data_IF_609504730067
#
_entry.id   IF_609504730067
#
_cell.length_a   1.000
_cell.length_b   1.000
_cell.length_c   1.000
_cell.angle_alpha   90.00
_cell.angle_beta   90.00
_cell.angle_gamma   90.00
#
_symmetry.space_group_name_H-M   'P 1'
#
loop_
_entity.id
_entity.type
_entity.pdbx_description
1 polymer ?
#
# COMPACT_ATOMS: atom_id res chain seq x y z
N UNK A 1 -8.12 25.51 -23.51
CA UNK A 1 -7.78 26.10 -22.25
C UNK A 1 -9.53 26.11 -21.16
N UNK A 2 -9.62 25.64 -20.26
CA UNK A 2 -10.14 25.86 -19.57
C UNK A 2 -9.41 26.58 -18.40
N UNK A 3 -10.30 27.67 -17.35
CA UNK A 3 -9.92 27.95 -16.36
C UNK A 3 -10.30 27.42 -15.02
N UNK A 4 -9.61 26.83 -14.56
CA UNK A 4 -10.17 26.13 -13.02
C UNK A 4 -10.10 27.14 -11.86
N UNK A 5 -10.50 27.99 -10.92
CA UNK A 5 -10.11 28.65 -9.98
C UNK A 5 -10.90 28.50 -8.83
N UNK A 6 -10.73 29.12 -7.76
CA UNK A 6 -11.27 28.77 -6.61
C UNK A 6 -11.62 27.30 -6.26
N UNK A 7 -12.58 27.28 -5.78
CA UNK A 7 -12.73 26.19 -5.48
C UNK A 7 -14.48 25.67 -5.96
N UNK A 8 -13.97 24.14 -6.78
CA UNK A 8 -15.07 23.65 -7.66
C UNK A 8 -15.59 22.27 -7.11
N UNK A 9 -16.87 22.18 -6.88
CA UNK A 9 -17.65 21.59 -6.59
C UNK A 9 -18.14 20.17 -7.66
N UNK A 10 -17.15 19.56 -7.70
CA UNK A 10 -17.16 18.36 -8.76
C UNK A 10 -16.03 18.10 -9.08
N UNK A 11 -15.97 17.51 -10.31
CA UNK A 11 -14.82 16.21 -10.92
C UNK A 11 -14.08 17.67 -11.76
N UNK A 12 -12.89 17.00 -11.98
CA UNK A 12 -12.01 17.99 -12.36
C UNK A 12 -11.08 17.38 -13.30
N UNK A 13 -10.83 17.44 -14.70
CA UNK A 13 -10.24 16.75 -15.40
C UNK A 13 -8.98 17.95 -16.21
N UNK A 14 -7.84 18.01 -15.77
CA UNK A 14 -6.43 19.27 -16.29
C UNK A 14 -5.50 17.93 -17.54
N UNK A 15 -6.22 19.03 -18.16
CA UNK A 15 -5.70 18.49 -19.60
C UNK A 15 -4.68 19.81 -20.17
N UNK A 16 -4.23 19.64 -21.50
CA UNK A 16 -3.01 20.01 -21.67
C UNK A 16 -3.89 21.83 -22.30
N UNK A 17 -2.94 22.89 -21.62
CA UNK A 17 -3.26 24.24 -21.37
C UNK A 17 -4.19 24.63 -20.87
N UNK A 18 -4.87 24.06 -20.27
CA UNK A 18 -5.42 24.46 -18.60
C UNK A 18 -4.83 25.30 -17.99
N UNK A 19 -5.24 26.43 -17.56
CA UNK A 19 -5.34 27.36 -16.38
C UNK A 19 -5.62 26.73 -14.69
N UNK A 20 -4.67 26.22 -13.99
CA UNK A 20 -4.91 25.84 -12.77
C UNK A 20 -4.37 26.47 -11.42
N UNK A 21 -3.36 28.02 -11.92
CA UNK A 21 -2.65 28.76 -10.87
C UNK A 21 -3.62 29.01 -9.64
N UNK A 22 -5.24 29.04 -9.74
CA UNK A 22 -5.73 29.53 -8.88
C UNK A 22 -7.28 28.47 -8.68
N UNK A 23 -6.74 27.48 -8.70
CA UNK A 23 -7.36 26.23 -8.36
C UNK A 23 -7.29 26.08 -6.87
N UNK A 24 -8.22 25.89 -5.55
CA UNK A 24 -7.83 26.04 -4.51
C UNK A 24 -8.67 24.73 -3.15
N UNK A 25 -9.65 23.84 -4.07
CA UNK A 25 -9.78 22.69 -3.65
C UNK A 25 -11.07 22.11 -4.91
N UNK A 26 -11.25 20.75 -4.95
CA UNK A 26 -11.75 20.18 -5.81
C UNK A 26 -12.70 19.13 -4.90
N UNK A 27 -13.96 19.47 -5.40
CA UNK A 27 -14.63 18.68 -3.99
C UNK A 27 -15.46 17.26 -4.79
N UNK A 28 -15.31 16.98 -5.63
CA UNK A 28 -14.78 15.79 -6.68
C UNK A 28 -13.46 15.26 -7.14
N UNK A 29 -13.53 14.38 -7.71
CA UNK A 29 -12.10 13.41 -8.31
C UNK A 29 -11.39 14.41 -9.05
N UNK A 30 -10.24 14.81 -8.77
CA UNK A 30 -9.03 15.05 -9.78
C UNK A 30 -8.32 14.39 -10.84
N UNK A 31 -9.01 15.02 -12.18
CA UNK A 31 -7.57 13.91 -13.00
C UNK A 31 -6.54 14.44 -13.67
N UNK A 32 -5.41 14.37 -13.38
CA UNK A 32 -3.94 14.79 -14.04
C UNK A 32 -3.74 13.96 -15.36
N UNK A 33 -4.06 14.85 -16.77
CA UNK A 33 -3.55 13.90 -18.04
C UNK A 33 -2.36 14.72 -18.60
N UNK A 34 -2.18 15.53 -18.33
CA UNK A 34 -0.57 16.25 -18.41
C UNK A 34 -0.05 16.96 -17.23
N UNK A 35 0.97 17.51 -17.72
CA UNK A 35 1.99 17.84 -16.39
C UNK A 35 0.77 19.17 -16.30
N UNK A 36 0.99 19.29 -14.59
CA UNK A 36 0.28 20.79 -14.00
C UNK A 36 0.70 20.79 -13.27
N UNK A 37 1.15 22.51 -12.49
CA UNK A 37 1.18 23.11 -11.60
C UNK A 37 -0.01 23.36 -10.52
N UNK A 38 -0.36 23.20 -9.42
CA UNK A 38 -1.36 23.15 -8.38
C UNK A 38 -0.54 23.91 -7.09
N UNK A 39 -0.61 24.76 -7.08
CA UNK A 39 0.66 25.66 -6.19
C UNK A 39 -0.48 25.98 -5.08
N UNK A 40 -1.80 26.35 -5.64
CA UNK A 40 -2.72 26.87 -4.53
C UNK A 40 -4.11 25.62 -3.95
N UNK A 41 -3.70 24.26 -4.62
CA UNK A 41 -4.74 23.28 -4.25
C UNK A 41 -4.42 22.78 -2.83
N UNK A 42 -5.37 22.74 -1.68
CA UNK A 42 -5.54 22.54 -0.51
C UNK A 42 -6.01 21.17 -0.91
N UNK A 43 -6.52 20.85 -0.95
CA UNK A 43 -7.84 19.27 -0.87
C UNK A 43 -8.22 19.10 -2.28
N UNK A 44 -8.21 17.59 -2.22
CA UNK A 44 -9.55 17.08 -3.44
C UNK A 44 -10.15 16.12 -2.21
N UNK A 45 -10.84 16.48 -2.64
CA UNK A 45 -12.71 15.34 -1.60
C UNK A 45 -12.58 14.30 -2.37
N UNK A 46 -12.79 13.33 -3.47
CA UNK A 46 -12.75 12.85 -3.84
C UNK A 46 -10.98 11.99 -4.69
N UNK A 47 -11.24 10.73 -4.96
CA UNK A 47 -10.05 10.61 -5.81
C UNK A 47 -8.77 11.70 -6.42
N UNK A 48 -7.81 10.91 -6.35
CA UNK A 48 -6.81 11.82 -6.93
C UNK A 48 -5.98 10.60 -8.29
N UNK A 49 -5.88 10.96 -9.11
CA UNK A 49 -5.20 10.32 -10.73
C UNK A 49 -4.59 10.45 -11.21
N UNK A 50 -3.56 10.57 -11.41
CA UNK A 50 -2.11 11.10 -11.88
C UNK A 50 -1.28 10.07 -12.77
N UNK A 51 -1.91 10.74 -14.21
CA UNK A 51 -1.96 9.10 -15.18
C UNK A 51 -0.48 9.55 -15.50
N UNK A 52 0.11 8.17 -16.58
CA UNK A 52 1.48 7.77 -16.82
C UNK A 52 2.26 8.75 -17.49
N UNK A 53 1.60 9.68 -18.40
CA UNK A 53 2.60 10.50 -19.38
C UNK A 53 2.54 12.38 -18.30
N UNK A 54 2.00 12.13 -17.03
CA UNK A 54 1.97 13.50 -16.52
C UNK A 54 2.91 14.09 -15.85
N UNK A 55 2.86 14.95 -15.15
CA UNK A 55 3.79 15.31 -13.50
C UNK A 55 2.59 15.92 -12.99
N UNK A 56 2.76 15.99 -11.59
CA UNK A 56 2.14 16.79 -10.46
C UNK A 56 2.82 17.49 -9.48
N UNK A 57 2.86 18.84 -9.77
CA UNK A 57 3.32 19.80 -8.40
C UNK A 57 2.73 20.48 -8.09
N UNK A 58 1.53 20.13 -6.24
CA UNK A 58 0.96 20.37 -5.77
C UNK A 58 1.36 20.53 -4.77
N UNK A 59 2.20 20.89 -4.44
CA UNK A 59 3.38 20.89 -2.99
C UNK A 59 2.14 21.32 -1.37
N UNK A 60 0.61 22.01 -1.78
CA UNK A 60 0.36 22.56 -0.55
C UNK A 60 -0.91 21.95 -0.47
N UNK A 61 -1.07 20.66 -1.31
CA UNK A 61 -2.28 19.53 -1.09
C UNK A 61 -1.96 18.77 0.12
N UNK A 62 -2.73 18.72 1.15
CA UNK A 62 -2.89 18.61 2.35
C UNK A 62 -3.72 17.37 2.27
N UNK A 63 -4.63 16.73 1.28
CA UNK A 63 -5.59 15.57 1.82
C UNK A 63 -6.16 15.22 0.42
N UNK A 64 -6.09 14.08 0.25
CA UNK A 64 -6.94 13.47 -0.68
C UNK A 64 -8.30 12.44 -0.16
N UNK A 65 -9.17 12.68 0.15
CA UNK A 65 -10.59 12.53 0.49
C UNK A 65 -10.81 10.86 -0.07
N UNK A 66 -11.01 10.29 -1.54
CA UNK A 66 -10.65 9.26 -2.31
C UNK A 66 -9.35 8.45 -2.36
N UNK A 67 -9.19 7.78 -3.33
CA UNK A 67 -7.97 7.09 -3.39
C UNK A 67 -6.87 8.16 -4.60
N UNK A 68 -5.82 7.54 -4.05
CA UNK A 68 -4.15 8.24 -4.59
C UNK A 68 -3.72 7.32 -5.40
N UNK A 69 -3.91 7.89 -6.68
CA UNK A 69 -2.69 6.86 -7.61
C UNK A 69 -1.93 7.67 -8.45
N UNK A 70 -1.01 6.88 -7.93
CA UNK A 70 0.71 7.65 -8.57
C UNK A 70 1.24 6.92 -9.27
N UNK A 71 0.71 7.18 -10.84
CA UNK A 71 1.40 6.56 -11.84
C UNK A 71 2.35 6.77 -12.63
N UNK A 72 3.27 8.33 -11.94
CA UNK A 72 4.16 8.98 -12.65
C UNK A 72 4.89 9.84 -11.64
N UNK A 73 5.67 10.69 -11.77
CA UNK A 73 6.25 11.62 -10.59
C UNK A 73 4.95 12.37 -10.24
N UNK A 74 4.87 12.96 -9.14
CA UNK A 74 4.32 13.69 -8.02
C UNK A 74 4.91 14.24 -7.04
N UNK A 75 4.58 15.55 -7.11
CA UNK A 75 5.63 16.33 -5.63
C UNK A 75 4.04 16.88 -5.14
N UNK A 76 3.92 16.02 -3.84
CA UNK A 76 2.85 16.41 -2.71
C UNK A 76 3.07 16.41 -1.24
N UNK A 77 4.12 17.27 -1.46
CA UNK A 77 5.05 17.24 0.14
C UNK A 77 4.56 17.86 1.46
N UNK A 78 3.26 18.09 1.06
CA UNK A 78 2.48 18.49 2.37
C UNK A 78 1.24 17.45 2.76
N UNK A 79 0.87 16.17 1.96
CA UNK A 79 0.11 15.25 1.74
C UNK A 79 0.26 14.57 2.98
N UNK A 80 -1.01 14.47 4.02
CA UNK A 80 -1.00 14.36 5.49
C UNK A 80 -1.73 12.85 5.41
N UNK A 81 -2.95 12.92 4.48
CA UNK A 81 -3.78 11.88 4.40
C UNK A 81 -3.97 11.40 3.39
N UNK A 82 -4.83 10.17 2.85
CA UNK A 82 -5.35 9.39 2.05
C UNK A 82 -6.55 8.55 2.49
N UNK A 83 -7.82 9.25 2.51
CA UNK A 83 -9.39 8.69 3.04
C UNK A 83 -9.38 7.36 2.87
N UNK A 84 -8.93 6.75 1.14
CA UNK A 84 -9.30 5.91 0.02
C UNK A 84 -8.31 5.25 0.79
N UNK A 85 -7.82 4.50 -0.69
CA UNK A 85 -6.61 3.39 -0.84
C UNK A 85 -5.22 4.52 -1.43
N UNK A 86 -3.88 4.32 -1.04
CA UNK A 86 -2.91 4.71 -1.89
C UNK A 86 -2.36 3.11 -2.71
N UNK A 87 -2.11 3.91 -4.12
CA UNK A 87 -1.62 2.89 -5.07
C UNK A 87 -0.44 3.65 -5.69
N UNK A 88 0.81 2.85 -5.82
CA UNK A 88 1.95 3.52 -5.82
C UNK A 88 2.34 3.10 -7.26
N UNK A 89 2.57 2.77 -8.48
CA UNK A 89 3.29 2.39 -9.63
C UNK A 89 4.71 3.03 -9.73
N UNK A 90 5.25 3.97 -9.24
CA UNK A 90 6.23 4.41 -9.40
C UNK A 90 7.09 5.69 -8.86
N UNK A 91 8.59 4.93 -8.18
CA UNK A 91 8.99 5.81 -6.88
C UNK A 91 8.19 7.29 -6.82
N UNK A 92 7.68 7.45 -4.99
CA UNK A 92 7.14 8.08 -4.56
C UNK A 92 7.69 8.51 -2.96
N UNK A 93 7.42 9.53 -2.75
CA UNK A 93 8.24 9.92 -0.97
C UNK A 93 7.16 11.31 -0.93
N UNK A 94 6.56 10.55 0.07
CA UNK A 94 5.71 11.31 0.90
C UNK A 94 6.00 11.53 2.32
N UNK A 95 6.63 12.10 2.73
CA UNK A 95 7.58 12.51 4.46
C UNK A 95 6.32 12.51 5.17
N UNK A 96 5.39 13.84 4.62
CA UNK A 96 4.88 14.00 5.46
C UNK A 96 3.12 13.32 5.83
N UNK A 97 2.84 12.25 4.89
CA UNK A 97 1.62 11.57 4.84
C UNK A 97 1.86 10.36 6.13
N UNK A 98 0.78 10.43 6.86
CA UNK A 98 0.54 9.88 8.25
C UNK A 98 -0.20 9.17 8.20
N UNK A 99 -1.28 8.67 7.61
CA UNK A 99 -2.52 7.91 7.31
C UNK A 99 -3.41 7.35 6.09
N UNK A 100 -3.16 6.12 5.64
CA UNK A 100 -3.72 5.76 4.15
C UNK A 100 -5.19 5.40 4.85
N UNK A 101 -5.94 5.67 4.91
CA UNK A 101 -7.65 5.02 5.72
C UNK A 101 -8.07 3.11 4.74
N UNK A 102 -7.76 3.27 3.31
CA UNK A 102 -7.81 1.88 2.58
C UNK A 102 -6.66 0.99 3.02
N UNK A 103 -6.22 0.27 1.54
CA UNK A 103 -5.04 -0.18 1.00
C UNK A 103 -4.06 0.56 0.60
N UNK A 104 -2.60 0.40 1.68
CA UNK A 104 -1.46 0.99 0.48
C UNK A 104 -0.85 -0.46 -0.24
N UNK A 105 -0.97 -0.34 -1.65
CA UNK A 105 -0.45 -0.65 -2.52
C UNK A 105 0.87 0.01 -3.44
N UNK A 106 1.77 -1.47 -3.30
CA UNK A 106 3.41 -0.90 -3.76
C UNK A 106 3.22 -1.79 -5.01
N UNK A 107 3.39 -1.18 -6.27
CA UNK A 107 3.86 -2.36 -7.40
C UNK A 107 5.53 -2.42 -7.22
N UNK A 108 5.02 -3.71 -8.66
CA UNK A 108 6.70 -4.72 -8.93
C UNK A 108 7.60 -2.91 -8.86
N UNK A 109 8.97 -3.27 -8.62
CA UNK A 109 9.78 -2.37 -8.69
C UNK A 109 9.04 -0.85 -8.13
N UNK A 110 8.44 -0.27 -7.74
CA UNK A 110 7.85 1.01 -7.24
C UNK A 110 8.86 1.14 -5.86
N UNK A 111 9.24 1.98 -5.47
CA UNK A 111 9.39 2.29 -4.31
C UNK A 111 8.53 3.65 -3.38
N UNK A 112 8.24 3.56 -2.16
CA UNK A 112 7.44 4.05 -1.30
C UNK A 112 8.54 4.54 -0.03
N UNK A 113 8.82 5.59 -0.18
CA UNK A 113 9.45 6.06 1.03
C UNK A 113 8.38 7.11 2.16
N UNK A 114 7.81 6.92 2.91
CA UNK A 114 6.64 7.64 3.85
C UNK A 114 7.32 7.54 5.66
N UNK A 115 8.14 8.27 5.35
CA UNK A 115 8.76 8.68 7.09
C UNK A 115 7.50 8.69 7.99
N UNK A 116 6.54 9.56 7.70
CA UNK A 116 5.31 9.81 9.15
C UNK A 116 4.32 9.12 9.05
N UNK A 117 4.43 8.01 8.18
CA UNK A 117 3.63 6.68 8.11
C UNK A 117 3.20 6.24 9.36
N UNK A 118 1.55 6.10 10.28
CA UNK A 118 1.48 5.95 10.98
C UNK A 118 0.54 4.42 11.25
N UNK A 119 -0.59 4.42 10.39
CA UNK A 119 -1.50 3.70 9.71
C UNK A 119 -1.59 3.83 8.33
N UNK A 120 -2.48 1.98 7.99
CA UNK A 120 -2.75 1.91 7.37
C UNK A 120 -4.67 1.27 7.30
N UNK A 121 -5.09 1.14 6.35
CA UNK A 121 -6.44 -0.42 6.42
C UNK A 121 -5.63 -1.70 6.34
N UNK A 122 -4.96 -1.75 4.87
CA UNK A 122 -3.93 -2.55 4.15
C UNK A 122 -2.56 -2.80 3.86
N UNK A 123 -2.39 -3.82 3.80
CA UNK A 123 -0.74 -3.85 3.30
C UNK A 123 -0.48 -4.47 1.75
N UNK A 124 -0.66 -4.06 0.59
CA UNK A 124 -0.36 -5.09 -0.73
C UNK A 124 1.22 -4.50 -0.92
N UNK A 125 1.82 -5.49 -0.88
CA UNK A 125 3.20 -5.30 -1.77
C UNK A 125 3.80 -6.47 -2.48
N UNK A 126 3.66 -5.95 -4.22
CA UNK A 126 4.21 -6.53 -5.03
C UNK A 126 5.73 -7.22 -5.29
N UNK A 127 6.09 -8.17 -5.43
CA UNK A 127 7.66 -8.87 -5.76
C UNK A 127 8.49 -7.65 -5.67
N UNK A 128 9.30 -7.21 -5.29
CA UNK A 128 10.41 -6.12 -5.72
C UNK A 128 9.51 -4.72 -5.14
N UNK A 129 8.93 -4.51 -4.47
CA UNK A 129 8.21 -3.43 -4.12
C UNK A 129 8.95 -2.67 -2.87
N UNK A 130 9.85 -2.01 -3.03
CA UNK A 130 10.41 -0.51 -1.87
C UNK A 130 9.10 0.22 -1.34
N UNK A 131 9.49 -0.40 0.50
CA UNK A 131 8.59 0.32 1.45
C UNK A 131 9.71 0.54 2.33
N UNK A 132 9.30 1.84 2.60
CA UNK A 132 10.16 2.20 3.76
C UNK A 132 8.76 3.46 4.90
N UNK A 133 8.42 2.84 5.86
CA UNK A 133 7.73 3.73 6.27
C UNK A 133 8.23 2.86 8.14
N UNK A 134 9.05 3.84 8.72
CA UNK A 134 9.54 3.41 10.23
C UNK A 134 8.75 3.39 11.20
N UNK A 135 7.63 4.04 11.36
CA UNK A 135 6.36 4.92 12.08
C UNK A 135 5.56 3.90 11.66
N UNK A 136 5.38 3.04 10.93
CA UNK A 136 4.17 2.04 10.98
C UNK A 136 3.29 1.32 11.97
N UNK A 137 2.77 2.16 12.83
CA UNK A 137 2.18 1.44 13.93
C UNK A 137 0.91 0.47 14.31
N UNK A 138 -0.14 0.46 13.24
CA UNK A 138 -1.52 0.18 13.09
C UNK A 138 -1.71 -0.39 11.15
N UNK A 139 -2.44 -1.17 11.78
CA UNK A 139 -2.70 -2.08 10.06
C UNK A 139 -4.80 -2.46 10.47
N UNK A 140 -5.20 -1.38 9.89
CA UNK A 140 -6.92 -1.82 10.11
C UNK A 140 -7.16 -1.47 11.59
N UNK A 141 -6.40 -0.21 12.19
CA UNK A 141 -6.42 -0.41 13.48
C UNK A 141 -5.40 -1.28 14.62
N UNK A 142 -5.32 -2.46 14.23
CA UNK A 142 -4.48 -3.07 15.28
C UNK A 142 -2.69 -3.23 15.17
N UNK A 143 -2.39 -3.08 16.23
CA UNK A 143 -0.87 -3.30 16.37
C UNK A 143 -0.13 -4.76 15.70
N UNK A 144 0.39 -4.75 14.39
CA UNK A 144 1.20 -5.79 13.85
C UNK A 144 1.88 -6.59 14.93
N UNK A 145 2.35 -7.59 14.75
CA UNK A 145 3.95 -8.00 15.55
C UNK A 145 4.74 -7.89 14.77
N UNK A 146 5.46 -7.42 16.17
CA UNK A 146 6.90 -7.26 15.26
C UNK A 146 8.22 -8.19 16.53
N UNK A 147 8.98 -8.06 16.10
CA UNK A 147 10.22 -8.42 16.74
C UNK A 147 10.48 -9.83 17.00
N UNK A 148 11.19 -10.98 17.59
CA UNK A 148 10.48 -12.18 18.07
C UNK A 148 9.17 -12.87 17.55
N UNK A 149 8.09 -11.91 18.23
CA UNK A 149 6.91 -12.75 18.31
C UNK A 149 6.39 -13.15 16.83
N UNK A 150 6.62 -11.83 15.59
CA UNK A 150 6.76 -12.09 14.26
C UNK A 150 7.39 -12.99 13.57
N UNK A 151 8.45 -13.16 14.49
CA UNK A 151 9.65 -14.11 13.58
C UNK A 151 9.38 -15.59 14.29
N UNK A 152 8.94 -15.67 15.47
CA UNK A 152 8.04 -16.82 15.96
C UNK A 152 7.07 -17.41 15.08
N UNK A 153 6.63 -16.41 14.31
CA UNK A 153 5.32 -16.94 14.13
C UNK A 153 4.97 -17.16 12.33
N UNK A 154 5.88 -16.42 11.87
CA UNK A 154 6.89 -16.68 10.43
C UNK A 154 7.60 -18.00 10.19
N UNK A 155 8.67 -18.83 11.06
CA UNK A 155 8.62 -19.75 11.86
C UNK A 155 7.60 -20.68 11.32
N UNK A 156 6.69 -20.77 12.16
CA UNK A 156 5.87 -21.50 12.20
C UNK A 156 4.74 -21.92 10.83
N UNK A 157 4.78 -20.83 10.20
CA UNK A 157 4.01 -20.69 8.77
C UNK A 157 5.44 -21.68 7.93
N UNK A 158 6.27 -21.10 7.86
CA UNK A 158 7.51 -21.57 6.91
C UNK A 158 7.47 -23.17 7.78
N UNK A 159 7.38 -24.07 8.70
CA UNK A 159 7.33 -25.46 8.98
C UNK A 159 6.33 -26.18 8.28
N UNK A 160 5.24 -25.24 8.22
CA UNK A 160 3.86 -26.33 8.13
C UNK A 160 3.34 -25.91 6.23
N UNK A 161 3.57 -24.80 5.29
CA UNK A 161 3.67 -23.93 4.28
C UNK A 161 4.72 -25.01 3.09
N UNK A 162 5.78 -25.30 3.99
CA UNK A 162 6.85 -25.81 2.99
C UNK A 162 6.55 -27.36 2.78
N UNK A 163 5.81 -27.99 3.56
CA UNK A 163 5.36 -29.31 3.08
C UNK A 163 5.10 -29.48 1.62
N UNK A 164 4.96 -30.77 0.69
CA UNK A 164 4.44 -31.03 -0.03
C UNK A 164 2.90 -31.13 -0.61
N UNK A 165 2.52 -29.97 -1.39
CA UNK A 165 1.08 -29.51 -1.53
C UNK A 165 0.89 -28.75 -0.78
N UNK A 166 1.35 -27.98 0.51
CA UNK A 166 0.46 -27.46 1.44
C UNK A 166 0.31 -25.73 1.26
N UNK A 167 1.40 -25.17 -0.07
CA UNK A 167 1.38 -24.32 -0.26
C UNK A 167 1.02 -23.76 -1.79
N UNK A 168 0.13 -23.72 -2.30
CA UNK A 168 0.10 -23.31 -3.80
C UNK A 168 -0.51 -21.60 -3.61
N UNK A 169 0.12 -21.08 -4.72
CA UNK A 169 0.11 -19.13 -5.02
C UNK A 169 -0.82 -19.05 -6.41
N UNK A 170 -0.64 -20.42 -6.99
CA UNK A 170 -1.15 -20.35 -8.36
C UNK A 170 -2.78 -20.45 -8.60
N UNK A 171 -3.28 -20.88 -7.71
CA UNK A 171 -4.74 -21.10 -7.41
C UNK A 171 -5.03 -20.36 -6.53
N UNK A 172 -6.46 -19.31 -6.52
CA UNK A 172 -7.59 -19.06 -5.70
C UNK A 172 -8.79 -20.04 -5.39
N UNK A 173 -8.31 -21.23 -4.46
CA UNK A 173 -9.62 -22.06 -4.28
C UNK A 173 -9.52 -22.20 -3.05
N UNK A 174 -10.49 -23.09 -2.03
CA UNK A 174 -10.91 -23.01 -1.27
C UNK A 174 -10.14 -24.21 -0.55
N UNK A 175 -10.13 -24.37 1.06
CA UNK A 175 -9.59 -25.62 1.14
C UNK A 175 -8.51 -25.73 1.90
N UNK A 176 -7.19 -25.10 1.68
CA UNK A 176 -6.04 -24.77 2.12
C UNK A 176 -5.84 -23.27 2.57
N UNK A 177 -4.81 -22.64 3.48
CA UNK A 177 -3.98 -21.15 3.18
C UNK A 177 -3.13 -21.43 1.89
N UNK A 178 -3.92 -20.96 0.95
CA UNK A 178 -3.18 -20.65 -0.14
C UNK A 178 -2.27 -19.93 -0.25
N UNK A 179 -1.93 -18.79 0.81
CA UNK A 179 -1.02 -17.82 0.85
C UNK A 179 -0.32 -18.13 1.99
N UNK A 180 0.74 -17.34 2.39
CA UNK A 180 1.59 -17.54 3.49
C UNK A 180 0.94 -16.29 4.57
N UNK A 181 0.28 -15.32 4.48
CA UNK A 181 -1.17 -14.65 4.89
C UNK A 181 -2.18 -15.91 5.42
N UNK A 182 -2.53 -16.51 4.59
CA UNK A 182 -4.28 -17.80 4.92
C UNK A 182 -2.87 -18.50 5.79
N UNK A 183 -1.85 -18.70 5.80
CA UNK A 183 -1.18 -20.00 6.71
C UNK A 183 -0.86 -19.36 8.42
N UNK A 184 -0.79 -18.39 8.55
CA UNK A 184 -0.62 -17.52 9.86
C UNK A 184 -2.04 -17.19 10.32
N UNK A 185 -3.11 -17.08 9.48
CA UNK A 185 -4.58 -17.33 9.91
C UNK A 185 -4.78 -18.21 10.65
N UNK A 186 -4.44 -19.36 9.48
CA UNK A 186 -5.27 -21.12 9.89
C UNK A 186 -4.30 -21.63 11.29
N UNK A 187 -3.17 -20.78 11.58
CA UNK A 187 -2.05 -21.66 12.47
C UNK A 187 -2.87 -20.92 13.75
N UNK A 188 -2.86 -19.65 13.57
CA UNK A 188 -3.73 -19.01 14.99
C UNK A 188 -5.18 -19.39 14.93
N UNK A 189 -5.70 -19.71 14.05
CA UNK A 189 -7.09 -21.40 14.70
C UNK A 189 -8.23 -19.92 14.58
N UNK A 190 -9.09 -19.95 15.34
CA UNK A 190 -10.06 -19.16 15.70
C UNK A 190 -9.87 -17.70 15.90
N UNK A 191 -8.82 -17.33 16.31
CA UNK A 191 -8.95 -15.84 16.47
C UNK A 191 -8.36 -15.61 15.29
N UNK A 192 -7.69 -16.24 14.60
CA UNK A 192 -7.10 -16.02 13.30
C UNK A 192 -8.27 -15.65 12.30
N UNK A 193 -8.99 -16.95 12.17
CA UNK A 193 -10.38 -16.64 11.06
C UNK A 193 -11.40 -15.21 11.56
N UNK A 194 -11.44 -15.04 13.16
CA UNK A 194 -12.00 -14.45 13.35
C UNK A 194 -11.91 -12.56 12.85
N UNK A 195 -10.17 -12.67 13.10
CA UNK A 195 -9.22 -11.18 12.66
C UNK A 195 -9.47 -11.35 10.86
N UNK A 196 -9.42 -12.33 10.19
CA UNK A 196 -9.54 -12.48 9.31
C UNK A 196 -11.16 -12.07 8.27
N UNK A 197 -12.17 -12.03 9.16
CA UNK A 197 -13.83 -11.71 9.00
C UNK A 197 -13.75 -10.43 9.08
N UNK A 198 -12.70 -9.50 9.85
CA UNK A 198 -12.53 -7.78 10.28
C UNK A 198 -12.43 -7.42 9.30
N UNK A 199 -11.09 -7.92 8.97
CA UNK A 199 -10.12 -6.48 8.50
C UNK A 199 -9.50 -7.15 6.80
N UNK A 200 -9.84 -8.60 6.62
CA UNK A 200 -9.52 -9.18 5.39
C UNK A 200 -8.58 -10.11 5.48
N UNK A 201 -8.31 -11.17 4.62
CA UNK A 201 -6.79 -11.85 4.50
C UNK A 201 -5.91 -11.30 4.72
N UNK A 202 -5.13 -9.74 3.61
CA UNK A 202 -3.91 -9.48 3.86
C UNK A 202 -3.48 -8.77 4.99
N UNK A 203 -4.87 -7.70 5.07
CA UNK A 203 -4.02 -7.28 6.56
C UNK A 203 -4.01 -8.15 8.01
N UNK A 204 -5.17 -9.32 7.63
CA UNK A 204 -5.00 -10.29 8.95
C UNK A 204 -3.53 -10.86 8.86
N UNK A 205 -3.41 -11.12 7.45
CA UNK A 205 -1.70 -11.87 7.61
C UNK A 205 -0.49 -10.87 8.12
N UNK A 206 -0.49 -9.64 7.68
CA UNK A 206 0.46 -8.57 8.34
C UNK A 206 0.17 -8.48 9.31
N UNK A 207 -0.79 -7.81 10.35
CA UNK A 207 -1.01 -8.04 11.70
C UNK A 207 -0.59 -9.41 12.39
N UNK A 208 -0.59 -10.42 11.60
CA UNK A 208 0.18 -11.56 12.18
C UNK A 208 1.51 -11.57 12.27
N UNK A 209 1.71 -11.53 11.03
CA UNK A 209 3.16 -11.90 10.69
C UNK A 209 4.16 -11.09 10.99
N UNK A 210 3.64 -8.97 11.04
CA UNK A 210 4.33 -8.29 10.72
C UNK A 210 4.46 -7.39 9.10
N UNK A 211 4.74 -6.23 9.14
CA UNK A 211 4.98 -5.35 7.90
C UNK A 211 5.79 -6.23 6.42
N UNK A 212 6.69 -6.27 7.06
CA UNK A 212 8.07 -6.75 6.35
C UNK A 212 7.63 -8.26 6.24
N UNK A 213 6.81 -9.30 6.72
CA UNK A 213 6.04 -10.74 5.82
C UNK A 213 4.90 -10.29 4.60
N UNK A 214 4.48 -9.50 4.76
CA UNK A 214 3.68 -8.84 3.64
C UNK A 214 4.16 -9.25 2.36
N UNK A 215 5.57 -8.67 1.80
CA UNK A 215 6.04 -8.94 0.61
C UNK A 215 5.74 -10.18 0.29
N UNK A 216 5.93 -11.12 1.48
CA UNK A 216 5.70 -12.49 0.72
C UNK A 216 4.34 -13.12 0.25
N UNK A 217 3.41 -12.83 0.45
CA UNK A 217 2.20 -12.86 0.45
C UNK A 217 1.15 -13.02 -0.93
N UNK A 218 1.98 -12.14 -1.90
CA UNK A 218 1.80 -12.11 -3.33
C UNK A 218 2.75 -13.08 -4.47
N UNK A 219 3.67 -13.44 -4.21
CA UNK A 219 4.81 -13.91 -4.18
C UNK A 219 4.37 -15.29 -4.99
N UNK A 220 4.84 -15.68 -6.31
CA UNK A 220 4.64 -17.23 -7.07
C UNK A 220 4.62 -17.86 -5.74
N UNK A 221 4.71 -19.77 -6.29
CA UNK A 221 4.52 -20.63 -5.62
C UNK A 221 6.05 -20.88 -4.91
N UNK A 222 7.12 -20.94 -5.92
CA UNK A 222 8.27 -20.99 -6.02
C UNK A 222 9.01 -20.24 -5.22
N UNK A 223 8.93 -19.16 -5.58
CA UNK A 223 9.21 -17.71 -4.48
C UNK A 223 9.00 -18.02 -3.18
N UNK A 224 7.98 -17.79 -2.95
CA UNK A 224 7.88 -17.89 -1.73
C UNK A 224 7.90 -19.01 -0.92
N UNK A 225 8.17 -20.17 -1.50
CA UNK A 225 8.55 -22.11 -0.94
C UNK A 225 10.21 -21.68 -0.58
N UNK A 226 10.97 -20.98 -1.69
CA UNK A 226 12.26 -20.92 -1.37
C UNK A 226 12.56 -19.66 0.08
N UNK A 227 11.53 -19.02 -0.10
CA UNK A 227 11.58 -17.57 0.81
C UNK A 227 11.48 -18.35 2.34
N UNK A 228 10.56 -18.79 2.58
CA UNK A 228 10.08 -19.81 3.51
C UNK A 228 11.47 -21.26 4.20
N UNK A 229 11.80 -21.58 3.01
CA UNK A 229 13.12 -22.82 3.67
C UNK A 229 14.14 -21.76 3.88
N UNK A 230 14.22 -19.86 3.50
CA UNK A 230 15.61 -19.60 4.28
C UNK A 230 14.99 -19.26 5.67
N UNK A 231 14.36 -18.78 5.67
CA UNK A 231 13.60 -18.58 7.10
C UNK A 231 13.73 -19.54 8.11
N UNK A 232 13.87 -20.89 7.32
CA UNK A 232 14.18 -21.87 8.58
C UNK A 232 15.26 -22.22 8.68
N UNK A 233 16.45 -21.90 7.42
CA UNK A 233 17.53 -21.82 7.77
C UNK A 233 18.47 -20.76 8.41
N UNK A 234 17.73 -20.27 8.96
CA UNK A 234 17.57 -18.80 9.97
C UNK A 234 18.29 -17.63 9.01
N UNK A 235 17.98 -17.30 7.90
CA UNK A 235 18.72 -16.72 7.11
C UNK A 235 16.83 -15.17 7.26
N UNK A 236 17.17 -14.09 6.24
CA UNK A 236 16.07 -13.67 5.84
C UNK A 236 14.99 -13.94 4.91
N UNK A 237 14.10 -14.14 4.71
CA UNK A 237 12.93 -14.37 3.89
C UNK A 237 13.31 -13.82 2.87
N UNK A 238 13.22 -12.86 2.57
CA UNK A 238 13.91 -11.95 0.94
C UNK A 238 15.30 -11.45 0.84
N UNK A 239 15.55 -11.67 0.12
CA UNK A 239 17.49 -11.19 -0.27
C UNK A 239 17.00 -9.29 -0.11
N UNK A 240 17.96 -8.10 0.21
CA UNK A 240 18.03 -6.97 0.38
C UNK A 240 17.64 -6.93 -0.98
N UNK A 241 16.74 -5.66 -1.55
CA UNK A 241 16.71 -5.62 -3.07
C UNK A 241 17.97 -4.43 -2.83
N UNK A 242 18.73 -4.73 -4.30
CA UNK A 242 19.55 -3.86 -4.76
C UNK A 242 19.27 -2.47 -5.01
#
# INVERSE_FOLDING_TARGET
>A
MTKFAGDIDGDVIVRKDDDCSTLTSVGGSLYIRTDAKLDALTSVGGSLDIWTDAKLDAAALTSVGGSLYIRTDAKLDALTSVGGSLYIWTDAKLDALTSVGGSLDIRTDAKLDAAALTSVGSLHLERGAGYSAPLLAKIAGHVPATGEKAAARLIAVAKHAVAPKALDMGGWHCGTAHCVAGWAIHLEGKAGYALENQVGPEAAGAILLGTEAARLFFLDTDTARSALHRVLDGKPALEPLS
#
